data_IF_973697268668
#
_entry.id   IF_973697268668
#
_cell.length_a   1.000
_cell.length_b   1.000
_cell.length_c   1.000
_cell.angle_alpha   90.00
_cell.angle_beta   90.00
_cell.angle_gamma   90.00
#
_symmetry.space_group_name_H-M   'P 1'
#
loop_
_entity.id
_entity.type
_entity.pdbx_description
1 polymer ?
#
# COMPACT_ATOMS: atom_id res chain seq x y z
N UNK A 1 -32.13 -3.60 -4.54
CA UNK A 1 -30.79 -3.98 -5.50
C UNK A 1 -30.43 -5.38 -4.54
N UNK A 2 -29.91 -5.90 -5.09
CA UNK A 2 -28.87 -7.05 -4.49
C UNK A 2 -27.74 -6.52 -4.30
N UNK A 3 -27.16 -6.84 -2.71
CA UNK A 3 -25.90 -6.37 -2.70
C UNK A 3 -25.17 -7.24 -2.42
N UNK A 4 -23.64 -7.36 -2.69
CA UNK A 4 -23.28 -8.54 -3.11
C UNK A 4 -21.82 -8.18 -2.34
N UNK A 5 -20.61 -8.98 -1.62
CA UNK A 5 -19.17 -8.85 -1.46
C UNK A 5 -18.51 -8.21 -2.60
N UNK A 6 -18.16 -7.25 -2.30
CA UNK A 6 -16.92 -6.54 -3.13
C UNK A 6 -15.29 -6.56 -2.47
N UNK A 7 -14.44 -7.91 -3.89
CA UNK A 7 -13.06 -8.03 -3.06
C UNK A 7 -12.52 -7.09 -4.54
N UNK A 8 -11.19 -7.01 -3.88
CA UNK A 8 -10.45 -6.16 -5.11
C UNK A 8 -8.85 -6.50 -4.17
N UNK A 9 -7.94 -7.23 -4.57
CA UNK A 9 -6.83 -7.83 -4.08
C UNK A 9 -5.56 -7.16 -5.13
N UNK A 10 -4.64 -6.59 -5.07
CA UNK A 10 -3.27 -6.66 -5.97
C UNK A 10 -2.02 -7.06 -5.45
N UNK A 11 -1.82 -7.70 -5.78
CA UNK A 11 -0.39 -8.94 -5.34
C UNK A 11 0.69 -8.44 -6.27
N UNK A 12 1.68 -8.32 -5.70
CA UNK A 12 2.91 -7.53 -5.62
C UNK A 12 4.08 -8.15 -5.54
N UNK A 13 5.12 -7.71 -6.08
CA UNK A 13 6.47 -7.57 -5.89
C UNK A 13 6.81 -7.16 -3.67
N UNK A 14 7.67 -7.73 -3.12
CA UNK A 14 7.62 -6.85 -2.07
C UNK A 14 8.34 -5.97 -2.14
N UNK A 15 7.34 -5.16 -1.68
CA UNK A 15 7.19 -3.94 -1.32
C UNK A 15 8.32 -3.16 -0.43
N UNK A 16 9.10 -1.53 -0.34
CA UNK A 16 10.24 -1.40 0.85
C UNK A 16 8.67 -1.22 2.15
N UNK A 17 9.47 -1.17 3.31
CA UNK A 17 8.29 -1.23 4.54
C UNK A 17 7.84 0.48 4.60
N UNK A 18 6.83 0.40 5.23
CA UNK A 18 5.99 1.80 5.45
C UNK A 18 5.30 2.44 4.29
N UNK A 19 5.04 1.57 2.73
CA UNK A 19 4.30 1.97 2.30
C UNK A 19 3.35 1.15 1.22
N UNK A 20 3.15 0.03 2.31
CA UNK A 20 2.50 -0.66 1.90
C UNK A 20 0.91 -0.29 2.24
N UNK A 21 0.58 0.16 3.86
CA UNK A 21 -0.53 0.98 4.17
C UNK A 21 -0.64 1.90 3.92
N UNK A 22 0.02 2.69 3.01
CA UNK A 22 -0.11 3.97 2.58
C UNK A 22 -0.96 3.75 1.16
N UNK A 23 -0.20 2.57 0.66
CA UNK A 23 -1.05 2.39 -0.90
C UNK A 23 -2.29 1.79 -0.68
N UNK A 24 -2.58 1.06 0.40
CA UNK A 24 -3.71 0.44 1.06
C UNK A 24 -5.07 1.42 0.42
N UNK A 25 -4.59 2.86 1.57
CA UNK A 25 -5.68 3.60 1.82
C UNK A 25 -6.03 4.64 0.59
N UNK A 26 -4.43 5.07 -0.19
CA UNK A 26 -4.99 5.46 -1.55
C UNK A 26 -5.83 4.99 -2.38
N UNK A 27 -6.07 3.62 -2.02
CA UNK A 27 -6.34 2.61 -3.10
C UNK A 27 -8.17 2.59 -2.88
N UNK A 28 -8.22 2.67 -1.55
CA UNK A 28 -9.69 2.44 -0.51
C UNK A 28 -9.87 3.89 -1.04
N UNK A 29 -9.68 4.88 -1.02
CA UNK A 29 -10.19 6.45 -0.72
C UNK A 29 -10.14 6.44 -2.72
N UNK A 30 -9.77 6.12 -3.10
CA UNK A 30 -9.86 6.37 -4.98
C UNK A 30 -11.24 5.15 -5.44
N UNK A 31 -10.99 4.12 -4.79
CA UNK A 31 -12.65 3.57 -4.90
C UNK A 31 -13.69 3.80 -4.23
N UNK A 32 -13.84 4.21 -3.22
CA UNK A 32 -14.79 4.80 -2.14
C UNK A 32 -15.39 6.00 -3.11
N UNK A 33 -14.01 7.08 -3.49
CA UNK A 33 -14.54 8.15 -4.41
C UNK A 33 -15.34 7.98 -5.51
N UNK A 34 -14.79 6.79 -6.42
CA UNK A 34 -15.64 6.74 -7.32
C UNK A 34 -17.10 6.05 -7.64
N UNK A 35 -17.30 4.91 -6.41
CA UNK A 35 -18.34 4.42 -5.92
C UNK A 35 -18.95 5.56 -5.88
N UNK A 36 -19.24 6.48 -4.77
CA UNK A 36 -19.80 7.82 -4.38
C UNK A 36 -19.99 8.44 -5.63
N UNK A 37 -19.00 9.05 -5.98
CA UNK A 37 -19.33 9.86 -7.99
C UNK A 37 -20.31 9.03 -8.37
N UNK A 38 -20.49 7.42 -8.87
CA UNK A 38 -21.36 6.76 -9.24
C UNK A 38 -22.67 6.74 -9.12
N UNK A 39 -22.98 7.78 -7.45
CA UNK A 39 -24.04 7.11 -6.89
C UNK A 39 -23.93 5.88 -6.57
N UNK A 40 -22.90 4.88 -6.22
CA UNK A 40 -23.49 3.63 -5.51
C UNK A 40 -23.15 3.61 -4.14
N UNK A 41 -24.38 3.56 -3.43
CA UNK A 41 -24.36 3.59 -2.02
C UNK A 41 -24.16 2.27 -1.26
N UNK A 42 -23.11 2.51 -0.66
CA UNK A 42 -22.94 1.23 0.14
C UNK A 42 -23.75 1.58 1.60
N UNK A 43 -24.10 2.32 1.80
CA UNK A 43 -24.69 2.64 3.12
C UNK A 43 -23.74 2.57 4.41
N UNK A 44 -23.93 1.85 5.76
CA UNK A 44 -23.63 1.95 6.73
C UNK A 44 -22.02 0.76 6.76
N UNK A 45 -21.85 -0.17 5.87
CA UNK A 45 -20.86 -0.89 5.55
C UNK A 45 -19.74 -0.36 6.08
N UNK A 46 -18.67 -1.52 6.29
CA UNK A 46 -17.76 -1.14 6.87
C UNK A 46 -16.30 -1.83 6.24
N UNK A 47 -15.20 -1.31 5.49
CA UNK A 47 -14.30 -1.61 4.74
C UNK A 47 -13.32 -2.40 5.66
N UNK A 48 -13.22 -3.71 5.07
CA UNK A 48 -11.98 -4.34 5.29
C UNK A 48 -10.87 -3.76 4.98
N UNK A 49 -10.11 -3.00 5.14
CA UNK A 49 -8.77 -3.46 4.83
C UNK A 49 -7.49 -4.20 5.27
N UNK A 50 -6.60 -4.40 4.40
CA UNK A 50 -5.54 -5.31 4.60
C UNK A 50 -3.97 -4.74 3.67
N UNK A 51 -2.88 -5.57 3.92
CA UNK A 51 -1.36 -4.85 3.09
C UNK A 51 -0.91 -5.56 3.87
N UNK A 52 0.26 -6.40 2.87
CA UNK A 52 1.34 -7.03 3.26
C UNK A 52 2.47 -6.37 2.43
N UNK A 53 3.36 -6.82 2.68
CA UNK A 53 4.67 -6.55 1.73
C UNK A 53 4.33 -6.91 0.27
N UNK A 54 3.69 -7.52 -0.02
CA UNK A 54 3.14 -8.70 -1.02
C UNK A 54 2.01 -8.20 -1.74
N UNK A 55 0.83 -7.84 -0.97
CA UNK A 55 -0.77 -7.58 -1.07
C UNK A 55 -1.02 -6.22 -0.66
N UNK A 56 -1.97 -5.70 -1.47
CA UNK A 56 -3.20 -4.65 -1.02
C UNK A 56 -4.63 -5.49 -1.35
N UNK A 57 -5.08 -5.53 0.24
CA UNK A 57 -6.30 -5.93 -0.29
C UNK A 57 -7.75 -4.82 0.29
N UNK A 58 -8.75 -4.90 -0.30
CA UNK A 58 -10.11 -4.43 -0.03
C UNK A 58 -11.29 -5.04 -0.31
N UNK A 59 -12.01 -4.84 0.61
CA UNK A 59 -12.99 -6.01 1.22
C UNK A 59 -14.24 -5.11 1.74
N UNK A 60 -15.50 -5.66 0.88
CA UNK A 60 -16.69 -4.96 1.81
C UNK A 60 -18.20 -5.65 1.84
N UNK A 61 -18.69 -6.44 2.35
CA UNK A 61 -19.53 -6.99 2.36
C UNK A 61 -20.83 -7.14 1.30
N UNK A 62 -21.12 -5.55 1.61
CA UNK A 62 -22.30 -5.36 0.97
C UNK A 62 -22.47 -4.15 -0.34
N UNK A 63 -22.13 -4.48 -1.46
CA UNK A 63 -21.66 -3.64 -2.66
C UNK A 63 -23.10 -4.17 -3.48
N UNK A 64 -23.56 -2.51 -3.73
CA UNK A 64 -24.97 -3.03 -4.81
C UNK A 64 -24.14 -3.13 -6.15
N UNK A 65 -24.85 -4.54 -6.49
CA UNK A 65 -24.47 -5.44 -7.81
C UNK A 65 -24.60 -4.00 -9.05
N UNK A 66 -25.76 -3.11 -9.25
CA UNK A 66 -26.00 -1.93 -9.85
C UNK A 66 -26.03 -0.75 -9.36
N UNK A 67 -26.07 0.56 -10.27
CA UNK A 67 -26.34 1.70 -9.91
C UNK A 67 -28.04 2.16 -9.96
N UNK A 68 -27.99 2.90 -9.17
CA UNK A 68 -29.43 3.43 -9.04
C UNK A 68 -29.96 3.77 -10.64
N UNK A 69 -31.50 3.56 -11.00
CA UNK A 69 -31.67 4.42 -12.20
C UNK A 69 -31.78 5.55 -11.84
N UNK A 70 -31.54 6.56 -12.54
CA UNK A 70 -31.92 7.81 -12.55
C UNK A 70 -32.87 8.51 -13.09
N UNK A 71 -33.58 10.02 -13.01
CA UNK A 71 -34.16 10.56 -14.17
C UNK A 71 -33.47 11.93 -13.77
N UNK A 72 -33.03 12.10 -15.22
CA UNK A 72 -32.19 13.13 -15.26
C UNK A 72 -33.13 14.20 -15.95
N UNK A 73 -33.25 14.99 -15.52
CA UNK A 73 -33.73 16.91 -16.24
C UNK A 73 -33.17 17.30 -17.18
N UNK A 74 -33.30 17.27 -18.61
CA UNK A 74 -32.83 18.23 -19.39
C UNK A 74 -33.30 19.11 -19.62
N UNK A 75 -32.59 20.13 -19.71
CA UNK A 75 -33.11 21.61 -20.32
C UNK A 75 -32.86 22.03 -21.52
N UNK A 76 -33.53 22.54 -21.98
CA UNK A 76 -33.75 22.92 -23.42
C UNK A 76 -33.24 24.54 -23.64
N UNK A 77 -33.36 24.89 -24.85
CA UNK A 77 -33.51 26.78 -25.15
C UNK A 77 -34.95 27.07 -24.16
N UNK A 78 -34.90 28.50 -24.49
CA UNK A 78 -36.23 28.78 -24.01
C UNK A 78 -37.00 28.84 -24.85
N UNK A 79 -38.78 28.89 -24.78
CA UNK A 79 -39.61 28.90 -25.22
C UNK A 79 -39.14 29.75 -26.46
N UNK A 80 -38.73 30.76 -26.44
CA UNK A 80 -38.85 31.98 -27.32
C UNK A 80 -38.01 31.64 -28.90
N UNK A 81 -36.91 30.93 -28.24
CA UNK A 81 -35.68 30.58 -29.14
C UNK A 81 -36.26 28.93 -29.84
N UNK A 82 -36.77 28.15 -28.95
CA UNK A 82 -37.38 26.76 -28.97
C UNK A 82 -38.73 26.47 -30.30
N UNK A 83 -39.42 27.92 -29.96
CA UNK A 83 -40.21 27.95 -31.35
C UNK A 83 -41.08 29.43 -31.83
N UNK A 84 -41.19 29.09 -33.31
CA UNK A 84 -41.33 30.05 -34.04
C UNK A 84 -43.31 30.83 -33.42
N UNK A 85 -43.05 31.95 -34.46
CA UNK A 85 -44.26 32.86 -33.79
C UNK A 85 -45.82 32.41 -34.03
N UNK A 86 -45.27 30.68 -34.91
CA UNK A 86 -46.64 29.96 -34.96
C UNK A 86 -46.58 28.83 -34.62
N UNK A 87 -45.84 28.68 -33.95
CA UNK A 87 -45.48 27.69 -32.61
C UNK A 87 -45.14 26.41 -33.05
N UNK A 88 -44.19 26.64 -34.26
CA UNK A 88 -44.10 25.68 -34.70
C UNK A 88 -42.29 25.35 -33.90
N UNK A 89 -41.73 24.19 -34.15
CA UNK A 89 -40.02 23.81 -33.43
C UNK A 89 -39.24 24.35 -34.49
N UNK A 90 -38.38 25.53 -34.06
CA UNK A 90 -37.02 25.92 -34.73
C UNK A 90 -35.76 25.12 -34.58
N UNK A 91 -35.06 25.09 -35.70
CA UNK A 91 -33.53 24.27 -36.17
C UNK A 91 -32.92 24.46 -34.71
N UNK A 92 -33.18 25.47 -33.60
CA UNK A 92 -32.32 25.18 -32.79
C UNK A 92 -32.98 24.13 -31.06
N UNK A 93 -34.16 23.87 -31.57
CA UNK A 93 -35.09 23.01 -30.96
C UNK A 93 -34.81 21.54 -31.70
N UNK A 94 -35.09 21.92 -32.33
CA UNK A 94 -34.66 20.35 -33.72
C UNK A 94 -33.39 19.99 -33.20
N UNK A 95 -32.16 20.78 -33.27
CA UNK A 95 -31.25 20.22 -33.22
C UNK A 95 -30.56 20.18 -31.24
N UNK A 96 -31.20 20.48 -30.82
CA UNK A 96 -30.88 20.32 -29.31
C UNK A 96 -31.91 18.81 -28.88
N UNK A 97 -33.12 18.49 -29.32
CA UNK A 97 -33.82 17.34 -28.89
C UNK A 97 -33.21 15.93 -30.04
N UNK A 98 -32.36 16.47 -31.24
CA UNK A 98 -31.77 15.09 -31.48
C UNK A 98 -30.42 15.05 -31.06
N UNK A 99 -29.62 15.96 -30.31
CA UNK A 99 -28.48 15.91 -29.64
C UNK A 99 -28.66 15.37 -28.66
N UNK A 100 -29.76 15.46 -27.53
CA UNK A 100 -30.41 14.59 -26.55
C UNK A 100 -31.03 13.47 -26.61
N UNK A 101 -31.01 12.76 -28.30
CA UNK A 101 -31.31 11.68 -28.15
C UNK A 101 -32.63 11.74 -28.07
N UNK A 102 -33.65 12.74 -28.10
CA UNK A 102 -34.75 13.09 -27.76
C UNK A 102 -35.45 13.39 -29.52
N UNK A 103 -37.07 13.03 -29.14
CA UNK A 103 -37.71 14.16 -30.67
C UNK A 103 -38.24 15.38 -29.78
N UNK A 104 -38.18 16.34 -30.52
CA UNK A 104 -39.00 17.83 -30.05
C UNK A 104 -40.65 17.45 -29.02
N UNK A 105 -41.11 16.57 -29.49
CA UNK A 105 -42.07 16.05 -28.56
C UNK A 105 -42.48 15.23 -27.09
N UNK A 106 -40.93 14.93 -27.16
CA UNK A 106 -40.41 14.54 -25.45
C UNK A 106 -40.60 15.68 -24.89
N UNK A 107 -40.47 16.97 -24.89
CA UNK A 107 -40.05 18.26 -24.45
C UNK A 107 -41.42 18.86 -24.50
N UNK A 108 -41.65 19.12 -22.89
CA UNK A 108 -42.49 20.32 -22.28
C UNK A 108 -41.96 21.55 -21.86
N UNK A 109 -42.71 22.67 -21.69
CA UNK A 109 -42.27 24.22 -21.42
C UNK A 109 -42.42 23.99 -20.35
N UNK A 110 -41.51 24.19 -19.05
CA UNK A 110 -41.40 24.65 -17.74
C UNK A 110 -40.41 25.75 -17.70
N UNK A 111 -40.68 25.96 -16.22
CA UNK A 111 -39.85 27.09 -15.48
C UNK A 111 -38.98 26.66 -14.82
N UNK A 112 -37.93 27.32 -14.68
CA UNK A 112 -36.54 26.78 -13.83
C UNK A 112 -36.96 26.87 -12.36
N UNK A 113 -38.20 28.13 -12.12
CA UNK A 113 -38.44 28.30 -10.72
C UNK A 113 -37.97 29.99 -10.58
N UNK A 114 -37.91 30.43 -11.70
CA UNK A 114 -36.69 32.10 -11.38
C UNK A 114 -38.01 32.56 -11.95
N UNK A 115 -39.35 32.46 -12.32
CA UNK A 115 -40.19 33.19 -13.07
C UNK A 115 -39.89 33.76 -14.44
N UNK A 116 -38.76 34.01 -15.28
CA UNK A 116 -38.20 35.00 -16.10
C UNK A 116 -38.45 34.46 -17.56
N UNK A 117 -38.45 32.98 -17.78
CA UNK A 117 -38.99 32.89 -18.83
C UNK A 117 -39.09 31.01 -18.56
N UNK A 118 -40.03 30.56 -20.26
CA UNK A 118 -40.22 29.21 -19.89
C UNK A 118 -39.35 28.28 -20.86
N UNK A 119 -38.81 27.46 -20.54
CA UNK A 119 -37.60 26.00 -21.80
C UNK A 119 -38.56 25.24 -21.62
N UNK A 120 -37.71 24.30 -22.90
CA UNK A 120 -37.88 22.84 -23.35
C UNK A 120 -37.16 21.71 -21.73
N UNK A 121 -38.32 21.28 -21.32
CA UNK A 121 -37.59 20.24 -20.25
C UNK A 121 -37.89 19.05 -20.73
N UNK A 122 -37.48 17.61 -20.50
CA UNK A 122 -37.42 16.39 -20.77
C UNK A 122 -36.58 15.99 -19.73
N UNK A 123 -37.82 14.91 -19.18
CA UNK A 123 -37.25 14.20 -18.04
C UNK A 123 -36.91 12.99 -18.74
N UNK A 124 -35.67 12.30 -18.49
CA UNK A 124 -34.75 11.18 -19.17
C UNK A 124 -34.60 9.72 -17.95
N UNK A 125 -35.68 9.25 -18.56
CA UNK A 125 -34.59 7.84 -17.55
C UNK A 125 -34.19 7.30 -17.98
N UNK A 126 -32.32 7.19 -16.98
CA UNK A 126 -31.31 6.48 -17.46
C UNK A 126 -31.35 5.58 -16.44
N UNK A 127 -31.02 3.76 -17.13
CA UNK A 127 -31.06 3.00 -16.58
C UNK A 127 -29.69 3.05 -15.45
N UNK A 128 -29.31 2.84 -14.23
CA UNK A 128 -28.14 2.50 -13.61
C UNK A 128 -27.79 1.51 -14.95
N UNK A 129 -25.75 1.78 -14.42
CA UNK A 129 -24.93 1.11 -15.12
C UNK A 129 -24.45 -0.16 -13.89
N UNK A 130 -24.04 -1.26 -14.72
CA UNK A 130 -23.35 -2.28 -13.78
C UNK A 130 -22.17 -1.75 -13.00
N UNK A 131 -22.07 -2.30 -11.24
CA UNK A 131 -20.84 -1.51 -10.68
C UNK A 131 -19.58 -2.11 -11.18
N UNK A 132 -19.44 -3.77 -11.85
CA UNK A 132 -18.47 -4.30 -12.44
C UNK A 132 -18.15 -3.39 -13.34
N UNK A 133 -19.08 -2.65 -14.03
CA UNK A 133 -18.16 -2.15 -15.39
C UNK A 133 -17.74 -0.89 -15.22
N UNK A 134 -18.00 -0.13 -13.92
CA UNK A 134 -17.65 0.44 -13.12
C UNK A 134 -16.45 1.13 -12.85
N UNK A 135 -15.99 -0.39 -12.49
CA UNK A 135 -15.28 -0.77 -11.54
C UNK A 135 -13.79 -1.08 -12.64
N UNK A 136 -14.36 -1.91 -13.20
CA UNK A 136 -13.46 -2.18 -14.43
C UNK A 136 -13.07 -1.55 -15.42
N UNK A 137 -13.43 -0.12 -15.85
CA UNK A 137 -12.44 0.67 -16.74
C UNK A 137 -12.37 1.81 -15.80
N UNK A 138 -12.23 1.89 -14.45
CA UNK A 138 -11.45 2.87 -13.16
C UNK A 138 -10.32 2.43 -12.90
N UNK A 139 -10.70 1.22 -12.90
CA UNK A 139 -9.08 0.03 -11.92
C UNK A 139 -8.12 0.97 -12.42
N UNK A 140 -7.96 0.40 -13.58
CA UNK A 140 -6.33 0.37 -14.23
C UNK A 140 -6.25 1.85 -14.34
N UNK A 141 -6.28 2.86 -14.16
CA UNK A 141 -5.84 4.60 -13.64
C UNK A 141 -5.75 5.05 -12.33
N UNK A 142 -7.06 4.13 -11.45
CA UNK A 142 -6.49 4.03 -10.23
C UNK A 142 -5.21 3.19 -9.71
N UNK A 143 -5.07 2.80 -10.27
CA UNK A 143 -3.41 1.61 -10.32
C UNK A 143 -2.50 2.53 -10.22
N UNK A 144 -2.55 3.41 -12.02
CA UNK A 144 -1.99 4.25 -12.47
C UNK A 144 -1.68 5.22 -11.19
N UNK A 145 -2.37 6.11 -10.83
CA UNK A 145 -2.42 7.17 -9.98
C UNK A 145 -2.06 6.94 -8.45
N UNK A 146 -1.43 5.66 -7.99
CA UNK A 146 -1.53 5.34 -6.82
C UNK A 146 -0.15 6.03 -6.29
N UNK A 147 0.15 6.74 -5.42
CA UNK A 147 0.99 7.49 -4.99
C UNK A 147 2.46 6.91 -5.13
N UNK A 148 3.51 6.90 -5.48
CA UNK A 148 4.86 5.76 -5.15
C UNK A 148 6.08 6.72 -4.94
N UNK A 149 7.12 6.56 -4.14
CA UNK A 149 8.50 7.42 -3.98
C UNK A 149 9.03 6.79 -5.32
N UNK A 150 9.17 5.39 -5.66
CA UNK A 150 9.91 5.42 -6.90
C UNK A 150 8.72 4.70 -7.47
N UNK A 151 8.47 4.65 -9.06
CA UNK A 151 7.84 3.66 -10.03
C UNK A 151 8.97 2.90 -10.98
N UNK A 152 8.58 1.76 -11.24
CA UNK A 152 9.17 1.46 -12.17
C UNK A 152 8.18 1.00 -13.44
N UNK A 153 9.08 0.98 -14.55
CA UNK A 153 8.27 0.85 -15.99
C UNK A 153 9.08 -0.44 -16.39
N UNK A 154 8.25 -1.27 -17.06
CA UNK A 154 8.71 -2.34 -17.23
C UNK A 154 8.10 -2.26 -19.21
N UNK A 155 9.25 -2.44 -19.77
CA UNK A 155 9.53 -2.40 -21.29
C UNK A 155 8.54 -4.43 -21.48
N UNK A 156 7.70 -4.40 -21.63
CA UNK A 156 7.21 -5.58 -22.11
C UNK A 156 6.22 -5.09 -23.78
N UNK A 157 6.47 -4.80 -24.71
CA UNK A 157 6.63 -4.47 -25.63
C UNK A 157 6.57 -2.81 -26.25
N UNK A 158 6.41 -2.22 -27.53
CA UNK A 158 6.32 -0.84 -27.73
C UNK A 158 4.91 -0.18 -27.17
N UNK A 159 4.28 -0.99 -26.68
CA UNK A 159 2.46 -0.56 -26.34
C UNK A 159 2.65 0.20 -24.85
N UNK A 160 3.40 -0.92 -23.86
CA UNK A 160 2.51 -0.95 -22.21
C UNK A 160 3.87 0.48 -21.74
N UNK A 161 2.88 1.43 -20.89
CA UNK A 161 3.84 2.56 -20.27
C UNK A 161 3.06 2.36 -18.91
N UNK A 162 2.63 1.05 -18.52
CA UNK A 162 2.15 0.95 -17.00
C UNK A 162 3.39 1.08 -16.05
N UNK A 163 3.44 2.16 -15.07
CA UNK A 163 4.26 1.72 -14.20
C UNK A 163 3.91 1.84 -12.69
N UNK A 164 4.10 1.08 -11.86
CA UNK A 164 4.06 0.66 -10.52
C UNK A 164 4.88 0.31 -9.56
N UNK A 165 4.78 0.53 -8.47
CA UNK A 165 6.16 0.78 -7.29
C UNK A 165 7.13 -0.72 -7.57
N UNK A 166 6.53 -1.60 -7.52
CA UNK A 166 7.05 -3.48 -7.83
C UNK A 166 5.97 -4.06 -9.15
N UNK A 167 6.70 -4.73 -9.54
CA UNK A 167 5.85 -5.69 -10.47
C UNK A 167 4.38 -6.15 -9.84
N UNK A 168 3.28 -6.22 -10.69
CA UNK A 168 1.94 -6.93 -10.08
C UNK A 168 2.01 -8.22 -10.62
N UNK A 169 1.99 -9.27 -9.75
CA UNK A 169 1.73 -10.21 -10.20
C UNK A 169 0.30 -11.41 -10.71
N UNK A 170 -0.57 -10.89 -9.14
CA UNK A 170 -2.03 -11.45 -9.55
C UNK A 170 -3.04 -10.14 -9.36
N UNK A 171 -4.10 -10.09 -9.86
CA UNK A 171 -5.07 -9.40 -9.38
C UNK A 171 -6.48 -10.11 -9.10
N UNK A 172 -7.06 -9.99 -7.79
CA UNK A 172 -8.66 -10.26 -7.69
C UNK A 172 -9.32 -9.69 -7.57
N UNK A 173 -10.13 -9.41 -8.36
CA UNK A 173 -10.99 -8.58 -8.41
C UNK A 173 -12.78 -8.79 -8.88
N UNK A 174 -13.43 -8.56 -7.65
CA UNK A 174 -14.72 -9.66 -7.82
C UNK A 174 -16.01 -8.99 -7.11
N UNK A 175 -17.20 -8.83 -7.68
CA UNK A 175 -18.26 -8.71 -6.96
C UNK A 175 -19.44 -9.76 -6.61
N UNK A 176 -19.56 -10.31 -5.73
CA UNK A 176 -19.79 -11.44 -5.49
C UNK A 176 -19.19 -12.85 -6.54
N UNK A 177 -19.78 -13.45 -7.42
CA UNK A 177 -19.31 -14.41 -8.20
C UNK A 177 -18.67 -13.80 -9.54
N UNK A 178 -18.88 -12.59 -9.60
CA UNK A 178 -19.19 -12.08 -11.13
C UNK A 178 -17.11 -12.00 -10.91
N UNK A 179 -16.82 -11.73 -11.51
CA UNK A 179 -14.92 -11.04 -12.15
C UNK A 179 -14.90 -9.71 -12.53
N UNK A 180 -14.66 -8.63 -12.00
CA UNK A 180 -14.25 -7.38 -12.17
C UNK A 180 -13.90 -7.27 -13.38
N UNK A 181 -13.83 -7.53 -15.04
CA UNK A 181 -12.59 -7.56 -15.78
C UNK A 181 -11.88 -6.34 -16.21
N UNK A 182 -10.64 -6.62 -16.00
CA UNK A 182 -9.96 -5.77 -16.39
C UNK A 182 -8.79 -5.70 -16.49
N UNK A 183 -7.39 -5.16 -16.97
CA UNK A 183 -5.83 -6.15 -16.66
C UNK A 183 -4.78 -4.50 -16.59
N UNK A 184 -3.64 -4.85 -15.53
CA UNK A 184 -2.80 -3.70 -15.69
C UNK A 184 -1.62 -4.15 -14.96
N UNK A 185 -0.74 -3.88 -16.22
CA UNK A 185 0.64 -3.88 -15.58
C UNK A 185 0.85 -5.34 -16.04
N UNK A 186 0.11 -6.04 -17.08
CA UNK A 186 -0.39 -7.18 -18.14
C UNK A 186 -0.70 -8.14 -17.76
N UNK A 187 -1.36 -7.92 -16.00
CA UNK A 187 -1.75 -8.99 -15.32
C UNK A 187 -3.48 -8.56 -16.10
N UNK A 188 -4.11 -9.64 -15.75
CA UNK A 188 -5.87 -9.80 -16.02
C UNK A 188 -5.82 -10.50 -14.13
N UNK A 189 -7.49 -9.28 -14.17
CA UNK A 189 -8.10 -9.83 -12.91
C UNK A 189 -8.71 -11.36 -12.91
N UNK A 190 -8.87 -12.12 -11.74
CA UNK A 190 -9.49 -12.92 -11.88
C UNK A 190 -9.67 -13.38 -10.22
N UNK A 191 -9.75 -14.57 -10.27
CA UNK A 191 -10.35 -15.22 -8.77
C UNK A 191 -9.42 -15.47 -7.85
N UNK A 192 -8.63 -16.05 -8.68
CA UNK A 192 -7.10 -17.04 -7.67
C UNK A 192 -6.06 -15.62 -6.93
N UNK A 193 -6.05 -15.93 -5.74
CA UNK A 193 -5.09 -15.39 -4.99
C UNK A 193 -4.10 -16.06 -4.48
N UNK A 194 -3.01 -15.74 -3.57
CA UNK A 194 -1.83 -16.54 -3.50
C UNK A 194 -1.28 -16.23 -2.02
N UNK A 195 -1.46 -17.27 -1.32
CA UNK A 195 -0.30 -17.36 0.24
C UNK A 195 0.49 -17.01 0.43
N UNK A 196 1.29 -17.29 1.47
CA UNK A 196 2.79 -16.68 1.83
C UNK A 196 3.74 -17.58 0.95
N UNK A 197 4.66 -16.84 0.24
CA UNK A 197 5.82 -17.52 -0.73
C UNK A 197 6.42 -18.66 -0.91
N UNK A 198 6.51 -19.33 0.38
CA UNK A 198 7.34 -20.42 0.22
C UNK A 198 6.33 -21.13 1.25
N UNK A 199 5.49 -20.65 2.04
CA UNK A 199 4.66 -21.38 2.98
C UNK A 199 2.88 -21.52 2.84
N UNK A 200 2.60 -20.85 1.42
CA UNK A 200 0.88 -20.86 1.39
C UNK A 200 1.02 -21.69 0.06
N UNK A 201 -0.46 -21.94 -0.24
CA UNK A 201 -0.75 -21.97 -1.42
C UNK A 201 -1.40 -21.15 -2.76
N UNK A 202 -1.99 -21.51 -3.53
CA UNK A 202 -2.85 -20.24 -4.22
C UNK A 202 -4.48 -20.68 -4.74
N UNK A 203 -5.30 -20.24 -4.37
CA UNK A 203 -6.72 -20.46 -4.45
C UNK A 203 -7.83 -19.66 -4.50
N UNK A 204 -8.85 -19.65 -3.97
CA UNK A 204 -9.89 -18.68 -4.11
C UNK A 204 -10.18 -17.87 -2.49
N UNK A 205 -9.61 -16.66 -2.75
CA UNK A 205 -10.68 -15.86 -1.13
C UNK A 205 -12.04 -16.08 -1.37
N UNK A 206 -12.18 -16.63 -0.06
CA UNK A 206 -13.54 -16.21 0.63
C UNK A 206 -14.46 -15.11 0.15
N UNK A 207 -15.29 -14.46 -0.04
CA UNK A 207 -15.62 -13.71 -0.31
C UNK A 207 -16.43 -13.05 0.99
N UNK A 208 -16.62 -13.13 1.66
CA UNK A 208 -17.38 -12.88 2.91
C UNK A 208 -16.22 -12.92 3.94
N UNK A 209 -15.17 -13.39 4.22
CA UNK A 209 -14.14 -13.04 4.92
C UNK A 209 -12.67 -13.47 4.44
N UNK A 210 -12.00 -12.54 3.67
CA UNK A 210 -10.79 -13.01 2.83
C UNK A 210 -9.99 -13.31 3.78
N UNK A 211 -9.55 -13.00 4.89
CA UNK A 211 -9.03 -12.92 6.18
C UNK A 211 -8.88 -14.17 6.62
N UNK A 212 -9.84 -15.21 6.41
CA UNK A 212 -9.66 -16.63 7.17
C UNK A 212 -8.46 -17.39 6.29
N UNK A 213 -9.22 -17.56 4.91
CA UNK A 213 -8.09 -18.19 3.71
C UNK A 213 -6.61 -17.42 3.79
N UNK A 214 -6.42 -16.36 3.81
CA UNK A 214 -4.91 -15.49 4.45
C UNK A 214 -3.82 -16.14 5.32
N UNK A 215 -4.86 -16.24 6.41
CA UNK A 215 -4.12 -17.04 7.69
C UNK A 215 -4.26 -18.18 7.60
N UNK A 216 -4.81 -19.29 6.89
CA UNK A 216 -4.23 -20.76 7.08
C UNK A 216 -3.46 -20.57 5.78
N UNK A 217 -3.40 -19.97 4.49
CA UNK A 217 -2.33 -19.49 3.82
C UNK A 217 -1.04 -19.06 4.50
N UNK A 218 -1.00 -18.98 5.93
CA UNK A 218 0.29 -18.13 6.33
C UNK A 218 0.57 -16.91 6.01
N UNK A 219 -0.99 -16.12 5.72
CA UNK A 219 -0.32 -14.59 5.91
C UNK A 219 -1.27 -13.84 6.58
N UNK A 220 -0.60 -13.15 7.89
CA UNK A 220 -1.32 -12.94 8.74
C UNK A 220 -1.67 -11.26 8.02
N UNK A 221 -2.86 -11.23 7.21
CA UNK A 221 -2.69 -9.92 6.43
C UNK A 221 -3.34 -8.36 7.34
N UNK A 222 -3.78 -8.32 8.62
CA UNK A 222 -4.04 -7.01 8.70
C UNK A 222 -2.44 -7.11 9.64
N UNK A 223 -2.23 -5.47 9.57
CA UNK A 223 -0.44 -5.52 9.92
C UNK A 223 -1.42 -4.44 11.38
N UNK A 224 -1.95 -4.48 12.04
CA UNK A 224 -1.87 -4.14 13.62
C UNK A 224 -1.91 -5.62 14.14
N UNK A 225 -2.85 -6.52 13.53
CA UNK A 225 -2.29 -8.28 14.12
C UNK A 225 -1.05 -8.56 14.05
N UNK A 226 0.19 -8.10 13.24
CA UNK A 226 1.47 -8.80 13.12
C UNK A 226 1.91 -8.16 14.16
N UNK A 227 1.69 -6.43 14.05
CA UNK A 227 2.63 -5.86 15.10
C UNK A 227 2.26 -6.69 16.82
N UNK A 228 0.90 -6.53 16.51
CA UNK A 228 0.49 -7.20 18.34
C UNK A 228 0.88 -8.77 18.31
N UNK A 229 0.88 -9.56 17.15
CA UNK A 229 1.63 -10.51 17.40
C UNK A 229 3.13 -10.70 17.55
N UNK A 230 3.82 -9.76 16.82
CA UNK A 230 5.64 -9.76 16.71
C UNK A 230 5.68 -9.50 18.96
N UNK A 231 4.69 -8.36 19.06
CA UNK A 231 5.16 -7.91 20.04
C UNK A 231 5.02 -8.93 21.16
N UNK A 232 4.04 -9.98 21.24
CA UNK A 232 3.51 -10.42 22.30
C UNK A 232 4.65 -11.49 21.98
N UNK A 233 4.92 -12.39 20.97
CA UNK A 233 5.59 -13.01 20.64
C UNK A 233 7.53 -12.65 21.44
N UNK A 234 7.65 -12.06 20.91
CA UNK A 234 8.87 -11.40 21.54
C UNK A 234 9.28 -11.29 23.26
N UNK A 235 7.96 -10.99 23.94
CA UNK A 235 8.05 -11.12 25.18
C UNK A 235 7.82 -11.85 25.86
N UNK A 236 7.09 -13.27 24.77
CA UNK A 236 7.35 -14.73 25.98
C UNK A 236 8.69 -15.16 25.44
N UNK A 237 9.50 -14.53 24.45
CA UNK A 237 10.69 -15.36 23.80
C UNK A 237 11.46 -14.78 25.43
N UNK A 238 11.26 -13.23 25.67
CA UNK A 238 12.14 -12.92 26.70
C UNK A 238 11.97 -13.54 27.97
N UNK A 239 10.63 -13.46 28.61
CA UNK A 239 10.39 -13.82 29.48
C UNK A 239 10.67 -15.31 30.40
N UNK A 240 10.64 -16.38 28.73
CA UNK A 240 11.11 -17.78 29.41
C UNK A 240 13.09 -17.82 29.71
N UNK A 241 13.65 -16.81 29.18
CA UNK A 241 15.21 -16.71 29.28
C UNK A 241 15.39 -15.42 30.56
N UNK A 242 14.48 -14.80 30.90
CA UNK A 242 14.66 -13.93 31.80
C UNK A 242 15.02 -12.61 31.52
N UNK A 243 14.72 -12.50 30.18
CA UNK A 243 15.04 -10.65 29.67
C UNK A 243 14.25 -9.99 29.40
N UNK A 244 14.45 -8.49 28.95
CA UNK A 244 13.63 -7.61 28.80
C UNK A 244 14.34 -7.32 27.27
N UNK A 245 12.78 -7.48 26.13
CA UNK A 245 13.29 -6.43 24.83
C UNK A 245 13.38 -5.05 24.89
N UNK A 246 14.10 -4.70 24.31
CA UNK A 246 14.26 -3.32 24.41
C UNK A 246 12.96 -2.62 23.27
N UNK A 247 12.16 -1.63 23.82
CA UNK A 247 11.26 -1.20 23.25
C UNK A 247 11.74 -0.66 22.17
N UNK A 248 10.78 -0.91 20.73
CA UNK A 248 11.21 0.04 19.82
C UNK A 248 9.74 -0.14 19.22
N UNK A 249 8.86 0.19 18.70
CA UNK A 249 7.67 0.40 17.91
C UNK A 249 7.72 0.90 16.49
N UNK A 250 9.07 1.64 16.59
CA UNK A 250 9.39 1.91 14.75
C UNK A 250 9.88 0.50 13.97
N UNK A 251 10.89 0.14 14.58
CA UNK A 251 11.36 -0.90 14.51
C UNK A 251 10.00 -2.26 14.21
N UNK A 252 9.07 -2.82 15.13
CA UNK A 252 7.81 -3.69 14.84
C UNK A 252 7.43 -3.18 13.89
N UNK A 253 6.87 -1.96 13.74
CA UNK A 253 5.83 -1.70 12.75
C UNK A 253 6.78 -1.66 11.67
N UNK A 254 8.16 -1.47 11.18
CA UNK A 254 9.12 -2.02 10.02
C UNK A 254 9.67 -3.43 9.78
N UNK A 255 8.80 -4.23 11.01
CA UNK A 255 9.33 -5.70 10.45
C UNK A 255 8.07 -6.34 10.54
N UNK A 256 6.79 -5.97 10.80
CA UNK A 256 5.48 -5.94 10.36
C UNK A 256 5.27 -5.76 8.95
N UNK A 257 6.18 -4.90 8.35
CA UNK A 257 5.51 -4.53 7.07
C UNK A 257 6.66 -5.32 5.90
N UNK A 258 8.06 -6.25 6.30
CA UNK A 258 8.41 -6.84 6.20
C UNK A 258 8.45 -8.51 6.04
N UNK A 259 7.04 -8.74 6.90
CA UNK A 259 6.28 -10.05 7.02
C UNK A 259 5.35 -10.14 6.62
N UNK A 260 4.80 -11.15 6.17
CA UNK A 260 3.61 -11.68 6.07
C UNK A 260 3.44 -12.79 7.15
N UNK A 261 4.44 -13.76 7.36
CA UNK A 261 4.13 -14.20 8.77
C UNK A 261 5.34 -14.56 9.48
N UNK A 262 5.35 -13.42 10.81
CA UNK A 262 6.02 -12.90 11.27
C UNK A 262 6.46 -13.97 12.39
N UNK A 263 7.59 -14.74 12.61
CA UNK A 263 8.22 -15.70 13.70
C UNK A 263 9.49 -14.87 13.86
N UNK A 264 9.10 -14.79 15.53
CA UNK A 264 10.50 -14.42 16.31
C UNK A 264 10.94 -15.55 17.05
N UNK A 265 12.15 -14.94 16.96
CA UNK A 265 13.07 -16.07 17.36
C UNK A 265 14.61 -15.68 18.03
N UNK A 266 14.90 -16.36 19.32
CA UNK A 266 16.22 -15.79 20.10
C UNK A 266 17.32 -16.53 19.30
N UNK A 267 18.59 -15.54 18.95
CA UNK A 267 19.81 -15.81 18.72
C UNK A 267 20.63 -14.94 19.58
N UNK A 268 21.53 -15.28 19.32
CA UNK A 268 23.33 -15.49 20.33
C UNK A 268 25.01 -14.54 19.21
N UNK A 269 24.77 -13.15 19.97
CA UNK A 269 26.32 -12.84 19.53
C UNK A 269 27.12 -12.91 20.31
N UNK A 270 28.41 -13.04 19.93
CA UNK A 270 29.67 -12.83 21.02
C UNK A 270 29.80 -11.95 21.96
N UNK A 271 29.97 -12.70 23.28
CA UNK A 271 30.12 -11.83 24.53
C UNK A 271 30.91 -10.85 24.39
N UNK A 272 32.36 -10.92 23.59
CA UNK A 272 33.84 -9.64 23.18
C UNK A 272 32.69 -8.66 22.59
N UNK A 273 31.53 -8.58 22.00
CA UNK A 273 30.64 -7.42 21.66
C UNK A 273 30.37 -6.36 22.40
N UNK A 274 30.22 -7.07 23.81
CA UNK A 274 29.53 -6.58 25.10
C UNK A 274 30.34 -5.35 25.74
N UNK A 275 31.48 -5.45 25.15
CA UNK A 275 32.41 -4.13 25.43
C UNK A 275 32.26 -2.89 24.55
N UNK A 276 31.47 -3.41 23.58
CA UNK A 276 30.97 -1.95 22.54
C UNK A 276 30.07 -1.15 23.61
N UNK A 277 29.75 0.23 23.19
CA UNK A 277 28.55 0.97 23.77
C UNK A 277 27.18 0.18 23.42
N UNK A 278 26.46 0.32 24.58
CA UNK A 278 24.85 -0.22 23.57
C UNK A 278 24.29 0.20 22.57
N UNK A 279 24.31 1.86 22.34
CA UNK A 279 24.07 2.04 21.31
C UNK A 279 24.64 1.69 20.05
N UNK A 280 25.62 1.35 19.71
CA UNK A 280 26.51 0.91 19.05
C UNK A 280 25.94 -0.54 18.47
N UNK A 281 25.92 -1.28 19.53
CA UNK A 281 25.23 -2.67 19.27
C UNK A 281 23.73 -2.58 18.61
N UNK A 282 22.88 -1.37 19.03
CA UNK A 282 21.23 -1.38 19.13
C UNK A 282 21.35 -0.84 17.71
N UNK A 283 21.98 -0.11 17.27
CA UNK A 283 21.90 0.94 16.26
C UNK A 283 22.89 -0.60 15.27
N UNK A 284 23.56 -1.42 14.90
CA UNK A 284 23.92 -2.20 14.27
C UNK A 284 23.39 -3.00 13.90
N UNK A 285 22.52 -3.99 15.00
CA UNK A 285 21.59 -4.40 14.88
C UNK A 285 19.74 -3.94 14.16
N UNK A 286 19.53 -2.98 14.65
CA UNK A 286 18.39 -2.20 13.89
C UNK A 286 19.05 -1.93 12.53
N UNK A 287 19.99 -1.60 11.93
CA UNK A 287 19.66 -0.95 11.15
C UNK A 287 20.23 -2.11 10.11
N UNK A 288 21.05 -2.83 10.64
CA UNK A 288 21.85 -4.18 9.04
C UNK A 288 21.17 -5.25 8.95
N UNK A 289 20.29 -5.01 10.55
CA UNK A 289 19.06 -6.96 10.30
C UNK A 289 18.22 -6.96 10.83
N UNK A 290 17.56 -5.69 11.21
CA UNK A 290 16.07 -5.25 11.84
C UNK A 290 15.84 -6.31 13.14
N UNK A 291 16.73 -6.07 13.86
CA UNK A 291 17.20 -7.37 15.16
C UNK A 291 16.94 -6.21 16.42
N UNK A 292 16.21 -6.89 17.22
CA UNK A 292 16.02 -6.40 18.27
C UNK A 292 17.16 -7.19 19.35
N UNK A 293 17.38 -5.45 19.98
CA UNK A 293 18.34 -6.07 21.56
C UNK A 293 17.72 -6.34 23.13
N UNK A 294 18.25 -7.43 23.36
CA UNK A 294 17.64 -7.55 24.50
C UNK A 294 18.76 -6.96 26.00
N UNK A 295 17.66 -6.77 27.01
CA UNK A 295 18.54 -6.20 28.64
C UNK A 295 18.57 -8.02 29.68
N UNK A 296 19.64 -7.98 30.15
CA UNK A 296 19.48 -8.98 31.08
C UNK A 296 18.52 -8.87 32.82
N UNK A 297 18.41 -9.42 33.41
CA UNK A 297 17.92 -9.08 34.95
C UNK A 297 18.01 -7.74 35.81
N UNK A 298 19.88 -7.21 35.14
CA UNK A 298 20.19 -6.05 35.95
C UNK A 298 20.20 -5.10 35.05
N UNK A 299 19.40 -5.08 34.11
CA UNK A 299 19.20 -3.96 33.19
C UNK A 299 20.50 -3.19 32.31
N UNK A 300 21.44 -4.36 32.18
CA UNK A 300 22.64 -4.36 31.09
C UNK A 300 22.14 -5.05 30.38
N UNK A 301 22.13 -4.38 28.89
CA UNK A 301 22.88 -5.45 27.52
C UNK A 301 23.41 -6.44 27.21
N UNK A 302 22.51 -7.13 27.27
CA UNK A 302 23.06 -8.82 27.19
C UNK A 302 23.39 -9.45 25.01
N UNK A 303 24.04 -10.52 25.08
CA UNK A 303 24.50 -10.93 24.45
C UNK A 303 23.23 -11.94 23.36
N UNK A 304 21.63 -11.46 24.01
CA UNK A 304 21.18 -12.20 23.15
C UNK A 304 20.02 -11.09 21.92
N UNK A 305 19.51 -11.66 21.43
CA UNK A 305 18.91 -11.10 20.69
C UNK A 305 17.61 -10.92 19.66
N UNK A 306 16.50 -11.21 19.42
CA UNK A 306 15.61 -11.33 18.12
C UNK A 306 15.77 -10.92 17.12
N UNK A 307 15.70 -12.16 16.66
CA UNK A 307 15.39 -11.71 15.22
C UNK A 307 13.60 -12.14 14.54
N UNK A 308 13.08 -11.56 13.34
CA UNK A 308 12.20 -12.46 12.93
C UNK A 308 11.84 -13.11 12.18
N UNK A 309 11.68 -14.05 11.42
CA UNK A 309 11.89 -14.89 10.25
C UNK A 309 10.32 -14.53 9.63
N UNK A 310 10.08 -14.72 8.48
CA UNK A 310 8.94 -14.87 7.77
C UNK A 310 8.90 -15.96 7.42
N UNK A 311 8.95 -17.15 7.98
CA UNK A 311 8.15 -18.43 8.00
C UNK A 311 8.57 -19.56 9.11
N UNK A 312 7.64 -20.23 9.51
CA UNK A 312 7.97 -21.07 10.57
C UNK A 312 8.30 -22.79 9.92
N UNK A 313 9.44 -22.05 10.58
CA UNK A 313 11.26 -23.08 9.99
C UNK A 313 10.95 -24.63 11.35
N UNK A 314 11.56 -25.47 10.07
CA UNK A 314 11.50 -26.82 10.43
C UNK A 314 12.77 -27.38 11.59
N UNK A 315 12.98 -26.22 11.51
CA UNK A 315 14.56 -26.13 12.33
C UNK A 315 15.00 -24.60 13.05
N UNK A 316 14.38 -23.88 13.71
CA UNK A 316 14.87 -23.09 14.31
C UNK A 316 16.35 -22.75 14.59
N UNK A 317 16.85 -23.57 15.15
CA UNK A 317 18.13 -23.28 15.89
C UNK A 317 18.98 -22.65 14.30
N UNK A 318 19.13 -23.86 13.65
CA UNK A 318 19.60 -23.23 11.78
C UNK A 318 19.36 -21.84 11.60
N UNK A 319 18.55 -21.14 11.98
CA UNK A 319 17.75 -19.93 11.42
C UNK A 319 18.19 -18.97 12.28
N UNK A 320 18.40 -18.93 13.68
CA UNK A 320 19.22 -18.80 14.64
C UNK A 320 20.49 -18.52 14.23
N UNK A 321 21.26 -19.31 14.13
CA UNK A 321 23.05 -19.52 13.72
C UNK A 321 23.29 -18.63 12.70
N UNK A 322 22.31 -18.66 11.53
CA UNK A 322 22.13 -17.76 10.54
C UNK A 322 22.22 -16.56 10.78
N UNK A 323 21.23 -16.20 11.61
CA UNK A 323 21.26 -14.46 12.10
C UNK A 323 22.14 -14.39 12.65
N UNK A 324 22.59 -15.30 13.65
CA UNK A 324 23.86 -14.87 14.49
C UNK A 324 25.04 -14.71 13.80
N UNK A 325 25.62 -15.50 12.60
CA UNK A 325 26.87 -15.25 11.87
C UNK A 325 26.53 -13.72 11.43
N UNK A 326 25.59 -13.32 10.64
CA UNK A 326 25.48 -12.02 10.15
C UNK A 326 25.81 -10.87 10.95
N UNK A 327 25.52 -11.34 12.60
CA UNK A 327 25.24 -10.08 12.99
C UNK A 327 26.32 -10.34 13.87
N UNK A 328 27.03 -10.75 14.13
CA UNK A 328 28.54 -11.31 14.44
C UNK A 328 29.37 -10.71 13.36
N UNK A 329 29.18 -10.98 11.71
CA UNK A 329 29.98 -9.69 10.87
C UNK A 329 30.14 -8.53 11.33
N UNK A 330 28.74 -8.29 11.28
CA UNK A 330 28.55 -6.38 11.42
C UNK A 330 29.02 -5.98 12.75
N UNK A 331 28.68 -6.76 13.90
CA UNK A 331 29.58 -6.18 15.45
C UNK A 331 30.90 -6.30 15.24
N UNK A 332 31.79 -7.19 14.26
CA UNK A 332 32.97 -7.24 13.93
C UNK A 332 33.39 -5.99 13.19
N UNK A 333 32.72 -5.76 11.98
CA UNK A 333 32.92 -4.31 11.72
C UNK A 333 32.78 -2.99 12.22
N UNK A 334 31.73 -2.85 13.44
CA UNK A 334 31.78 -2.34 14.47
C UNK A 334 32.35 -1.77 15.58
N UNK A 335 33.57 -3.22 15.55
CA UNK A 335 34.42 -3.25 17.02
C UNK A 335 35.52 -3.21 16.22
N UNK A 336 35.63 -2.98 14.78
CA UNK A 336 37.23 -2.75 14.42
C UNK A 336 37.25 -1.18 14.20
N UNK A 337 35.97 -0.60 13.50
CA UNK A 337 36.11 1.35 13.84
C UNK A 337 36.49 1.39 15.52
N UNK A 338 35.64 0.94 16.41
CA UNK A 338 35.53 1.02 17.56
C UNK A 338 36.95 1.28 18.06
N UNK A 339 38.00 0.74 17.62
CA UNK A 339 39.24 0.23 18.12
C UNK A 339 40.08 0.60 17.85
N UNK A 340 39.99 1.12 16.62
CA UNK A 340 40.59 1.98 15.45
C UNK A 340 40.90 3.39 15.31
N UNK A 341 39.24 3.91 15.54
CA UNK A 341 39.25 5.30 15.47
C UNK A 341 39.80 6.36 16.70
N UNK A 342 40.15 5.35 17.90
CA UNK A 342 41.03 6.04 19.48
C UNK A 342 42.42 5.91 19.55
N UNK A 343 42.91 5.14 18.02
CA UNK A 343 44.45 5.13 18.09
C UNK A 343 44.60 6.55 17.04
N UNK A 344 44.61 7.61 16.53
CA UNK A 344 44.68 8.76 16.59
C UNK A 344 44.05 9.88 16.94
N UNK A 345 44.34 10.91 17.18
CA UNK A 345 43.89 12.08 17.84
C UNK A 345 43.15 12.97 16.53
N UNK A 346 42.42 13.65 17.41
CA UNK A 346 41.61 14.41 16.06
C UNK A 346 42.85 15.89 15.91
N UNK A 347 43.55 16.06 16.61
CA UNK A 347 44.61 16.81 15.82
C UNK A 347 45.41 16.25 14.74
N UNK A 348 45.82 14.96 14.68
CA UNK A 348 46.56 14.33 14.18
C UNK A 348 45.72 13.94 12.88
N UNK A 349 44.24 14.07 12.68
CA UNK A 349 43.56 13.88 11.95
C UNK A 349 43.13 14.93 10.87
N UNK A 350 43.20 16.45 11.55
CA UNK A 350 43.37 17.42 10.93
C UNK A 350 44.37 17.93 9.71
N UNK A 351 45.52 17.29 10.43
CA UNK A 351 46.51 17.52 9.93
C UNK A 351 46.37 16.93 7.94
N UNK A 352 45.55 15.42 8.08
CA UNK A 352 45.64 14.92 6.76
C UNK A 352 44.45 15.61 6.45
N UNK A 353 44.36 17.11 6.32
CA UNK A 353 43.35 17.72 5.63
C UNK A 353 44.44 18.16 4.66
N UNK A 354 45.28 18.04 4.74
CA UNK A 354 46.71 19.24 3.98
C UNK A 354 46.74 18.24 2.89
N UNK A 355 46.45 16.61 2.47
CA UNK A 355 46.37 15.95 1.60
C UNK A 355 45.15 15.88 0.76
N UNK A 356 44.13 16.65 1.41
CA UNK A 356 42.94 16.45 0.40
C UNK A 356 42.46 17.74 -0.22
N UNK A 357 42.83 17.29 -1.43
CA UNK A 357 42.33 18.87 -2.62
C UNK A 357 40.61 19.12 -2.46
N UNK A 358 40.22 20.33 -2.08
CA UNK A 358 39.30 20.97 -1.85
C UNK A 358 38.83 21.28 -2.95
N UNK A 359 39.61 22.04 -3.91
CA UNK A 359 38.81 22.72 -5.44
C UNK A 359 40.36 23.09 -6.22
N UNK A 360 40.14 22.34 -7.25
CA UNK A 360 41.58 22.60 -8.61
C UNK A 360 41.77 24.23 -8.36
N UNK A 361 42.89 25.05 -7.96
CA UNK A 361 43.15 26.18 -7.98
C UNK A 361 42.89 26.82 -6.70
N UNK A 362 42.14 26.26 -6.01
CA UNK A 362 41.33 26.85 -4.47
C UNK A 362 42.03 26.33 -3.27
N UNK A 363 43.25 25.47 -3.62
CA UNK A 363 44.02 25.12 -2.52
C UNK A 363 43.16 23.60 -1.72
N UNK A 364 44.10 23.34 -0.66
CA UNK A 364 43.80 21.92 0.28
C UNK A 364 42.33 22.45 0.93
N UNK A 365 41.79 21.09 0.97
CA UNK A 365 40.46 21.25 2.70
C UNK A 365 40.88 22.06 4.32
N UNK A 366 42.56 21.58 4.38
CA UNK A 366 43.00 22.14 5.07
C UNK A 366 43.27 23.80 5.27
N UNK A 367 43.34 24.41 3.73
CA UNK A 367 43.21 25.33 3.49
C UNK A 367 41.67 26.52 4.05
N UNK A 368 40.54 25.72 3.35
CA UNK A 368 39.06 26.17 3.88
C UNK A 368 38.79 26.26 5.28
N UNK A 369 39.82 24.77 5.83
CA UNK A 369 38.92 24.84 7.39
C UNK A 369 39.70 26.32 8.48
N UNK A 370 41.11 26.28 7.79
CA UNK A 370 42.10 27.38 8.06
C UNK A 370 40.67 28.43 7.98
N UNK A 371 39.98 29.20 7.47
CA UNK A 371 39.16 29.90 7.13
C UNK A 371 38.39 30.61 7.84
N UNK A 372 37.41 29.43 8.19
CA UNK A 372 36.26 29.13 9.37
C UNK A 372 36.63 29.77 10.14
#
# INVERSE_FOLDING_TARGET
>A
MSKQPLLIEIGIEEIPAGLAEKLQDNMAAAVETLLKNHAVELGDETWTHACTPRRILLHINACPAKQADCDETIWGPPEKVAFDADGKPTKAAIGFANKSGLSVDDFRLADKGDGKARYMQAVVHRSGRNVVDILAEAMPDILRKLPSPKQMKWNDGDTRDDAFIRPVRWIVARLGDAVIPFEYAGVKSGKISRGHRIAGSTGELDLHDPIVWLAEQKVMAKREERIGHINRAMQVLCQAEGLKVVADEELVAEVADLTEWPVPLLATFGEDYLRLPEEAIRITLKAHQRCFVTHDKSGNISNKFIAVANIESKDVSKVAEGNARVVNARLADAAFYFDRDPSETLDARVEKLNGVTFQEGLGMLSDQVRRM
#
